data_IF_830246256861
#
_entry.id   IF_830246256861
#
_cell.length_a   1.000
_cell.length_b   1.000
_cell.length_c   1.000
_cell.angle_alpha   90.00
_cell.angle_beta   90.00
_cell.angle_gamma   90.00
#
_symmetry.space_group_name_H-M   'P 1'
#
loop_
_entity.id
_entity.type
_entity.pdbx_description
1 polymer ?
#
# COMPACT_ATOMS: atom_id res chain seq x y z
N UNK A 1 13.41 27.35 23.39
CA UNK A 1 13.04 26.65 24.43
C UNK A 1 13.75 24.95 24.44
N UNK A 2 15.03 24.47 24.78
CA UNK A 2 15.57 23.64 24.24
C UNK A 2 15.04 22.69 24.93
N UNK A 3 14.83 21.09 24.85
CA UNK A 3 14.75 19.95 25.63
C UNK A 3 15.42 19.54 25.29
N UNK A 4 16.14 19.28 26.33
CA UNK A 4 17.22 18.38 26.58
C UNK A 4 16.70 16.63 26.27
N UNK A 5 17.68 16.23 25.51
CA UNK A 5 17.11 14.50 25.21
C UNK A 5 18.39 13.88 26.52
N UNK A 6 17.76 13.14 27.23
CA UNK A 6 18.80 13.00 28.34
C UNK A 6 19.37 11.90 27.79
N UNK A 7 20.60 11.31 28.42
CA UNK A 7 21.56 10.98 27.98
C UNK A 7 21.32 9.50 28.51
N UNK A 8 20.79 8.24 27.15
CA UNK A 8 20.74 7.17 27.07
C UNK A 8 21.67 6.35 27.41
N UNK A 9 22.07 5.99 28.56
CA UNK A 9 22.74 4.92 29.14
C UNK A 9 22.52 3.52 28.39
N UNK A 10 24.23 3.69 27.31
CA UNK A 10 24.57 2.52 26.48
C UNK A 10 25.02 1.34 27.51
N UNK A 11 24.07 0.75 28.13
CA UNK A 11 24.62 -0.36 28.65
C UNK A 11 23.81 -1.46 27.11
N UNK A 12 24.74 -2.34 27.31
CA UNK A 12 24.85 -3.48 26.18
C UNK A 12 23.65 -4.82 26.51
N UNK A 13 21.96 -4.14 26.45
CA UNK A 13 21.00 -4.86 26.21
C UNK A 13 20.85 -5.18 25.32
N UNK A 14 21.41 -6.63 24.47
CA UNK A 14 21.03 -6.78 23.28
C UNK A 14 20.19 -6.29 22.28
N UNK A 15 20.79 -5.11 21.21
CA UNK A 15 19.67 -4.57 20.28
C UNK A 15 18.70 -5.47 19.33
N UNK A 16 18.03 -5.75 19.88
CA UNK A 16 16.95 -6.79 19.41
C UNK A 16 16.53 -6.07 17.52
N UNK A 17 16.95 -6.93 16.71
CA UNK A 17 16.55 -6.33 15.33
C UNK A 17 15.22 -7.17 14.70
N UNK A 18 14.33 -5.82 14.07
CA UNK A 18 13.43 -6.57 13.20
C UNK A 18 14.12 -7.13 11.74
N UNK A 19 13.45 -7.81 11.04
CA UNK A 19 13.24 -8.14 9.53
C UNK A 19 12.04 -8.33 9.07
N UNK A 20 11.99 -7.25 8.03
CA UNK A 20 10.82 -7.23 6.96
C UNK A 20 10.91 -7.73 5.72
N UNK A 21 10.18 -8.86 5.74
CA UNK A 21 10.57 -9.22 4.02
C UNK A 21 8.96 -9.38 3.32
N UNK A 22 9.21 -8.62 2.17
CA UNK A 22 8.17 -8.50 1.18
C UNK A 22 7.72 -9.47 0.33
N UNK A 23 6.32 -9.83 0.90
CA UNK A 23 5.22 -11.79 0.23
C UNK A 23 5.04 -11.28 -1.16
N UNK A 24 4.72 -9.67 -1.52
CA UNK A 24 3.96 -9.07 -2.23
C UNK A 24 4.55 -8.10 -2.55
N UNK A 25 4.33 -7.35 -4.17
CA UNK A 25 5.18 -6.08 -4.33
C UNK A 25 4.65 -5.03 -3.23
N UNK A 26 5.20 -4.23 -2.74
CA UNK A 26 5.21 -3.69 -1.58
C UNK A 26 5.61 -2.36 -2.04
N UNK A 27 4.42 -1.36 -1.10
CA UNK A 27 5.08 0.51 -1.27
C UNK A 27 4.46 1.01 -0.52
N UNK A 28 5.53 1.62 0.53
CA UNK A 28 5.33 2.54 1.95
C UNK A 28 5.87 4.12 1.08
N UNK A 29 5.20 5.30 0.81
CA UNK A 29 5.28 5.64 0.02
C UNK A 29 5.31 6.64 1.67
N UNK A 30 5.89 8.20 0.80
CA UNK A 30 6.20 9.46 1.96
C UNK A 30 4.93 10.39 1.58
N UNK A 31 4.44 10.31 0.08
CA UNK A 31 3.20 11.08 -0.23
C UNK A 31 4.13 11.75 -1.59
N UNK A 32 5.30 11.38 -1.94
CA UNK A 32 5.92 11.31 -3.14
C UNK A 32 5.29 10.73 -4.30
N UNK A 33 5.96 11.55 -5.44
CA UNK A 33 5.32 11.05 -6.77
C UNK A 33 6.76 11.36 -8.09
N UNK A 34 6.76 10.51 -8.75
CA UNK A 34 7.31 11.17 -10.08
C UNK A 34 5.88 11.81 -10.81
N UNK A 35 6.42 12.96 -11.39
CA UNK A 35 5.25 13.55 -12.31
C UNK A 35 5.92 13.30 -14.20
N UNK A 36 5.03 13.08 -14.61
CA UNK A 36 5.23 13.02 -16.22
C UNK A 36 7.16 13.59 -17.21
N UNK A 37 7.20 14.80 -16.10
CA UNK A 37 8.38 15.38 -16.66
C UNK A 37 9.24 15.28 -15.57
N UNK A 38 9.31 14.06 -14.84
CA UNK A 38 10.35 14.07 -13.87
C UNK A 38 11.37 12.72 -14.24
N UNK A 39 10.89 12.11 -15.44
CA UNK A 39 11.42 10.85 -16.27
C UNK A 39 11.13 10.64 -17.44
N UNK A 40 11.54 10.06 -17.87
CA UNK A 40 11.69 9.08 -19.42
C UNK A 40 11.30 7.48 -19.07
N UNK A 41 10.28 7.11 -19.96
CA UNK A 41 10.86 5.61 -20.38
C UNK A 41 11.83 5.13 -21.48
N UNK A 42 12.39 4.68 -21.29
CA UNK A 42 13.23 4.08 -22.42
C UNK A 42 14.13 2.60 -22.20
N UNK A 43 13.86 2.07 -23.34
CA UNK A 43 13.60 0.55 -22.78
C UNK A 43 12.55 0.14 -21.81
N UNK A 44 13.07 -0.57 -20.91
CA UNK A 44 12.61 -1.16 -19.90
C UNK A 44 12.64 -0.54 -18.90
N UNK A 45 12.93 0.42 -18.95
CA UNK A 45 13.37 1.85 -17.67
C UNK A 45 12.46 2.44 -17.62
N UNK A 46 11.98 3.37 -16.52
CA UNK A 46 11.88 4.72 -16.28
C UNK A 46 12.99 5.08 -15.45
N UNK A 47 13.48 6.16 -16.35
CA UNK A 47 15.20 6.76 -16.27
C UNK A 47 14.46 8.06 -15.84
N UNK A 48 14.33 8.49 -14.17
CA UNK A 48 14.60 9.74 -13.05
C UNK A 48 15.31 10.66 -13.55
N UNK A 49 14.80 11.57 -13.96
CA UNK A 49 16.44 12.78 -14.49
C UNK A 49 16.97 13.50 -13.38
N UNK A 50 17.96 13.66 -14.03
CA UNK A 50 18.61 14.96 -13.16
C UNK A 50 18.32 16.33 -13.45
N UNK A 51 17.29 17.18 -12.94
CA UNK A 51 16.92 18.26 -13.73
C UNK A 51 17.37 19.19 -13.26
N UNK A 52 18.67 19.26 -12.07
CA UNK A 52 19.70 20.25 -11.71
C UNK A 52 21.07 20.46 -13.10
N UNK A 53 21.32 18.82 -13.39
CA UNK A 53 22.22 18.38 -14.37
C UNK A 53 21.93 19.21 -15.65
N UNK A 54 20.61 18.47 -15.79
CA UNK A 54 19.99 18.77 -17.93
C UNK A 54 19.77 20.31 -18.08
N UNK A 55 19.34 21.05 -16.68
CA UNK A 55 19.61 22.82 -16.97
C UNK A 55 20.69 23.22 -16.84
N UNK A 56 22.19 22.80 -16.18
CA UNK A 56 23.56 23.01 -16.25
C UNK A 56 23.77 22.80 -17.61
N UNK A 57 23.63 22.03 -18.32
CA UNK A 57 24.04 21.77 -19.63
C UNK A 57 23.57 22.44 -20.52
N UNK A 58 22.22 22.86 -20.27
CA UNK A 58 21.19 23.51 -21.55
C UNK A 58 21.29 24.95 -21.35
N UNK A 59 21.46 25.25 -20.03
CA UNK A 59 21.75 27.14 -19.76
C UNK A 59 23.05 27.75 -20.76
N UNK A 60 23.67 27.00 -21.26
CA UNK A 60 24.02 27.69 -22.11
C UNK A 60 24.42 27.51 -24.18
N UNK A 61 23.01 27.18 -24.10
CA UNK A 61 23.30 26.66 -25.49
C UNK A 61 21.89 26.68 -26.35
N UNK A 62 21.15 26.94 -27.64
CA UNK A 62 20.03 27.26 -28.07
C UNK A 62 18.43 26.14 -27.60
N UNK A 63 18.72 24.39 -26.85
CA UNK A 63 18.23 24.00 -26.77
C UNK A 63 17.55 23.89 -25.60
N UNK A 64 18.17 24.77 -24.91
CA UNK A 64 16.99 25.36 -23.37
C UNK A 64 15.34 25.63 -23.68
N UNK A 65 15.15 26.51 -24.58
CA UNK A 65 14.07 26.90 -24.90
C UNK A 65 13.08 25.55 -25.35
N UNK A 66 13.75 24.35 -25.69
CA UNK A 66 12.57 23.45 -26.63
C UNK A 66 12.96 22.46 -25.17
N UNK A 67 13.34 22.57 -24.59
CA UNK A 67 13.17 21.76 -22.89
C UNK A 67 12.35 22.82 -22.66
N UNK A 68 12.15 23.92 -22.24
CA UNK A 68 11.28 24.35 -21.42
C UNK A 68 9.74 24.26 -22.35
N UNK A 69 9.68 24.62 -23.42
CA UNK A 69 8.35 24.01 -24.34
C UNK A 69 8.02 22.89 -23.57
N UNK A 70 9.07 21.65 -23.94
CA UNK A 70 8.28 20.10 -23.21
C UNK A 70 8.01 20.03 -21.77
N UNK A 71 8.51 21.12 -20.96
CA UNK A 71 8.28 21.04 -19.60
C UNK A 71 6.87 21.53 -19.53
N UNK A 72 6.56 22.49 -20.33
CA UNK A 72 5.14 23.60 -20.03
C UNK A 72 3.98 22.43 -20.59
N UNK A 73 4.08 21.64 -21.85
CA UNK A 73 3.53 20.85 -21.77
C UNK A 73 2.99 19.54 -20.99
N UNK A 74 3.51 19.06 -19.96
CA UNK A 74 3.18 18.82 -18.74
C UNK A 74 2.86 17.14 -19.28
N UNK A 75 3.56 16.72 -20.56
CA UNK A 75 2.76 15.50 -21.09
C UNK A 75 4.22 14.64 -20.82
N UNK A 76 4.19 13.28 -21.74
CA UNK A 76 5.30 12.74 -21.80
C UNK A 76 6.51 13.15 -22.26
N UNK A 77 7.79 13.55 -22.06
CA UNK A 77 8.90 13.51 -22.15
C UNK A 77 9.40 12.82 -23.45
N UNK A 78 9.47 13.45 -24.72
CA UNK A 78 9.93 12.55 -25.73
C UNK A 78 11.23 13.50 -26.28
N UNK A 79 12.42 12.75 -26.04
CA UNK A 79 13.75 13.55 -26.53
C UNK A 79 14.31 12.55 -27.34
N UNK A 80 13.36 11.71 -28.28
CA UNK A 80 13.66 10.48 -28.67
C UNK A 80 14.78 11.14 -30.10
N UNK A 81 14.75 12.24 -30.18
CA UNK A 81 15.72 12.96 -31.24
C UNK A 81 17.04 13.55 -30.76
N UNK A 82 17.54 13.29 -29.30
CA UNK A 82 18.33 13.17 -28.41
C UNK A 82 19.32 12.33 -28.59
N UNK A 83 19.18 11.24 -28.44
CA UNK A 83 19.32 9.89 -28.76
C UNK A 83 20.42 9.46 -27.11
N UNK A 84 19.99 9.02 -26.46
CA UNK A 84 20.67 8.53 -25.16
C UNK A 84 20.87 9.23 -24.30
N UNK A 85 20.18 10.30 -24.08
CA UNK A 85 19.45 11.83 -23.28
C UNK A 85 19.00 11.26 -21.78
N UNK A 86 18.18 10.28 -22.04
CA UNK A 86 17.50 9.55 -21.13
C UNK A 86 18.39 9.04 -20.30
N UNK A 87 19.04 8.09 -20.51
CA UNK A 87 20.25 7.43 -19.85
C UNK A 87 21.47 8.36 -19.41
N UNK A 88 21.97 9.33 -20.23
CA UNK A 88 23.12 10.02 -19.66
C UNK A 88 22.33 10.83 -18.66
N UNK A 89 21.25 11.51 -18.51
CA UNK A 89 21.00 12.33 -17.42
C UNK A 89 19.69 11.93 -16.36
N UNK A 90 19.73 10.27 -16.63
CA UNK A 90 19.45 9.55 -15.19
C UNK A 90 20.13 9.50 -13.96
N UNK A 91 19.68 10.22 -13.27
CA UNK A 91 19.97 9.96 -11.56
C UNK A 91 19.95 8.60 -10.70
N UNK A 92 18.61 7.63 -11.38
CA UNK A 92 18.46 6.65 -10.94
C UNK A 92 17.48 6.34 -12.17
N UNK A 93 17.45 4.81 -12.47
CA UNK A 93 16.54 3.95 -13.15
C UNK A 93 16.50 3.11 -12.78
N UNK A 94 15.38 2.93 -12.87
CA UNK A 94 14.03 1.44 -12.07
C UNK A 94 13.56 0.84 -13.22
N UNK A 95 13.91 -0.57 -13.29
CA UNK A 95 13.02 -1.43 -14.32
C UNK A 95 11.56 -1.27 -14.23
N UNK A 96 10.74 -1.33 -15.23
CA UNK A 96 9.47 -1.93 -15.15
C UNK A 96 9.60 -4.16 -14.74
N UNK A 97 8.68 -4.25 -14.18
CA UNK A 97 8.45 -5.34 -13.61
C UNK A 97 8.21 -6.40 -14.70
N UNK A 98 7.53 -6.00 -15.70
CA UNK A 98 7.84 -6.90 -16.91
C UNK A 98 7.63 -6.18 -18.07
N UNK A 99 8.10 -6.13 -19.28
CA UNK A 99 7.84 -5.41 -20.86
C UNK A 99 6.44 -5.53 -21.15
N UNK A 100 5.92 -6.48 -20.51
CA UNK A 100 4.28 -6.30 -20.99
C UNK A 100 3.79 -4.45 -20.67
N UNK A 101 4.33 -3.88 -19.57
CA UNK A 101 3.71 -2.94 -19.23
C UNK A 101 3.95 -1.63 -19.89
N UNK A 102 4.96 -1.54 -20.76
CA UNK A 102 5.60 -0.33 -21.51
C UNK A 102 4.40 0.06 -22.98
N UNK A 103 4.31 -0.96 -23.61
CA UNK A 103 3.01 -0.40 -24.28
C UNK A 103 1.84 -0.11 -23.86
N UNK A 104 1.19 -0.37 -22.58
CA UNK A 104 0.16 -0.16 -21.37
C UNK A 104 0.51 1.17 -20.95
N UNK A 105 2.03 1.85 -20.78
CA UNK A 105 2.09 2.97 -20.51
C UNK A 105 2.48 3.95 -21.69
N UNK A 106 2.85 3.52 -22.81
CA UNK A 106 2.72 4.59 -23.84
C UNK A 106 1.40 4.95 -24.24
N UNK A 107 0.43 3.92 -24.24
CA UNK A 107 -1.25 4.29 -24.36
C UNK A 107 -1.66 5.08 -23.11
N UNK A 108 -0.97 5.47 -21.99
CA UNK A 108 -1.61 6.06 -20.89
C UNK A 108 -2.11 7.35 -21.09
N UNK A 109 -3.14 7.78 -20.76
CA UNK A 109 -3.34 9.23 -20.88
C UNK A 109 -2.62 9.77 -19.40
N UNK A 110 -2.41 11.42 -20.23
CA UNK A 110 -1.46 12.01 -18.83
C UNK A 110 -1.43 12.14 -17.68
N UNK A 111 -2.43 11.92 -17.06
CA UNK A 111 -2.77 12.30 -15.65
C UNK A 111 -2.68 11.20 -14.91
N UNK A 112 -2.55 9.71 -15.73
CA UNK A 112 -2.40 8.06 -15.56
C UNK A 112 -0.23 8.13 -15.23
N UNK A 113 0.08 8.57 -15.70
CA UNK A 113 1.54 8.84 -15.64
C UNK A 113 2.21 9.21 -14.04
N UNK A 114 1.29 9.60 -13.35
CA UNK A 114 2.32 10.31 -12.24
C UNK A 114 2.56 8.48 -11.36
N UNK A 115 3.79 8.44 -11.20
CA UNK A 115 4.39 6.81 -10.51
C UNK A 115 4.25 7.41 -8.75
N UNK A 116 3.55 7.25 -8.01
CA UNK A 116 3.93 6.89 -6.84
C UNK A 116 5.44 6.18 -6.35
N UNK A 117 5.82 6.70 -5.58
CA UNK A 117 7.43 6.49 -5.08
C UNK A 117 7.41 6.01 -3.63
N UNK A 118 8.69 4.65 -3.42
CA UNK A 118 8.92 4.25 -2.44
C UNK A 118 9.31 5.52 -1.69
N UNK A 119 9.01 5.40 0.27
CA UNK A 119 9.68 6.17 1.09
C UNK A 119 11.29 6.06 0.78
N UNK A 120 11.66 7.59 0.84
CA UNK A 120 13.39 7.53 0.28
C UNK A 120 14.24 8.77 1.27
N UNK A 121 15.36 7.96 1.83
CA UNK A 121 16.13 9.11 2.43
C UNK A 121 17.54 9.39 1.20
N UNK A 122 18.22 10.75 1.31
CA UNK A 122 19.11 10.41 0.26
C UNK A 122 20.48 9.74 -0.07
N UNK A 123 20.35 8.34 1.12
CA UNK A 123 21.22 7.37 0.93
C UNK A 123 20.31 5.71 -0.03
N UNK A 124 18.97 6.30 0.08
CA UNK A 124 18.04 4.82 -0.29
C UNK A 124 16.82 4.95 0.17
N UNK A 125 15.75 3.72 -0.44
CA UNK A 125 14.55 3.88 0.45
C UNK A 125 14.61 3.45 1.24
N UNK A 126 13.59 3.52 2.70
CA UNK A 126 13.40 2.62 3.82
C UNK A 126 11.96 2.41 4.29
N UNK A 127 11.71 1.61 4.90
CA UNK A 127 10.64 1.60 5.35
C UNK A 127 10.05 2.30 7.02
N UNK A 128 9.34 3.21 7.00
CA UNK A 128 8.67 3.99 8.07
C UNK A 128 8.30 2.76 9.25
N UNK A 129 9.01 3.26 10.40
CA UNK A 129 7.97 2.58 11.34
C UNK A 129 6.82 2.89 11.71
N UNK A 130 6.57 3.76 11.18
CA UNK A 130 4.97 4.31 11.45
C UNK A 130 4.04 3.21 10.30
N UNK A 131 4.53 2.94 9.83
CA UNK A 131 3.33 1.94 8.74
C UNK A 131 3.70 0.69 9.34
N UNK A 132 4.79 -0.35 9.71
CA UNK A 132 4.70 -1.24 11.06
C UNK A 132 4.01 -0.96 12.03
N UNK A 133 4.45 -0.24 12.61
CA UNK A 133 3.07 -0.25 14.16
C UNK A 133 1.79 0.70 13.97
N UNK A 134 1.42 0.86 12.96
CA UNK A 134 0.54 1.08 12.13
C UNK A 134 -0.59 0.10 11.86
N UNK A 135 0.33 -1.12 10.88
CA UNK A 135 -0.55 -2.73 10.85
C UNK A 135 -0.20 -3.38 12.24
N UNK A 136 0.10 -3.19 12.98
CA UNK A 136 -0.22 -4.34 14.48
C UNK A 136 -0.65 -3.41 15.08
N UNK A 137 -0.86 -2.37 15.62
CA UNK A 137 -2.18 -1.69 15.73
C UNK A 137 -3.62 -2.13 15.77
N UNK A 138 -3.21 -1.73 13.73
CA UNK A 138 -4.57 -2.64 13.35
C UNK A 138 -5.05 -3.91 13.97
N UNK A 139 -4.29 -4.94 13.78
CA UNK A 139 -4.55 -6.53 14.43
C UNK A 139 -4.36 -6.31 15.81
N UNK A 140 -3.91 -5.76 16.72
CA UNK A 140 -4.18 -5.44 18.04
C UNK A 140 -5.95 -5.04 18.33
N UNK A 141 -5.88 -4.12 17.31
CA UNK A 141 -7.72 -3.31 17.69
C UNK A 141 -8.76 -4.78 17.22
N UNK A 142 -8.12 -5.48 16.04
CA UNK A 142 -8.73 -6.68 15.63
C UNK A 142 -9.12 -7.90 16.63
N UNK A 143 -8.08 -8.11 17.19
CA UNK A 143 -8.08 -8.89 18.48
C UNK A 143 -8.97 -8.64 19.73
N UNK A 144 -9.24 -7.33 19.99
CA UNK A 144 -9.88 -6.89 21.34
C UNK A 144 -11.39 -6.50 20.81
N UNK A 145 -11.60 -6.13 19.96
CA UNK A 145 -12.85 -5.67 18.97
C UNK A 145 -14.15 -6.46 19.61
N UNK A 146 -15.16 -6.06 20.14
CA UNK A 146 -16.34 -6.64 20.96
C UNK A 146 -17.70 -5.93 20.14
N UNK A 147 -18.82 -6.83 20.11
CA UNK A 147 -20.06 -5.97 19.95
C UNK A 147 -20.54 -5.00 20.04
N UNK A 148 -20.05 -4.80 21.86
CA UNK A 148 -20.71 -4.06 22.08
C UNK A 148 -19.67 -2.34 22.42
N UNK A 149 -18.22 -2.93 22.08
CA UNK A 149 -17.64 -1.49 21.02
C UNK A 149 -18.00 -0.78 19.91
N UNK A 150 -18.89 -1.75 18.91
CA UNK A 150 -19.39 -1.56 17.83
C UNK A 150 -20.60 -1.24 17.61
N UNK A 151 -21.38 -1.54 18.35
CA UNK A 151 -22.95 -1.26 18.87
C UNK A 151 -23.10 0.11 19.45
N UNK A 152 -22.10 0.69 20.40
CA UNK A 152 -21.82 1.98 20.97
C UNK A 152 -21.53 3.22 19.65
N UNK A 153 -20.32 2.43 18.81
CA UNK A 153 -19.85 3.30 17.69
C UNK A 153 -21.17 3.98 16.90
N UNK A 154 -21.68 2.62 16.38
CA UNK A 154 -23.06 2.52 15.50
C UNK A 154 -24.23 3.73 16.25
N UNK A 155 -24.66 3.51 17.36
CA UNK A 155 -25.20 4.85 18.09
C UNK A 155 -24.82 6.18 17.82
N UNK A 156 -23.65 6.20 17.93
CA UNK A 156 -22.53 7.20 18.17
C UNK A 156 -22.75 8.41 16.97
N UNK A 157 -22.52 7.28 15.83
CA UNK A 157 -22.75 8.14 14.37
C UNK A 157 -24.08 8.30 13.63
N UNK A 158 -25.29 7.52 14.43
CA UNK A 158 -27.00 8.36 14.47
C UNK A 158 -26.81 9.37 15.27
N UNK A 159 -26.34 10.07 15.68
CA UNK A 159 -26.64 11.05 16.41
C UNK A 159 -26.63 12.08 15.90
N UNK A 160 -27.20 13.18 16.27
CA UNK A 160 -27.54 14.70 15.24
C UNK A 160 -26.36 15.36 14.94
N UNK A 161 -25.30 15.42 15.95
CA UNK A 161 -24.05 15.43 15.37
C UNK A 161 -23.33 14.48 15.88
N UNK A 162 -22.55 14.03 15.07
CA UNK A 162 -21.50 12.96 15.35
C UNK A 162 -20.19 13.34 15.50
N UNK A 163 -18.98 13.05 16.40
CA UNK A 163 -18.09 13.54 16.67
C UNK A 163 -17.32 13.38 15.69
N UNK A 164 -16.49 14.87 15.40
CA UNK A 164 -15.33 14.63 14.66
C UNK A 164 -14.59 13.47 13.98
N UNK A 165 -14.41 12.60 15.38
CA UNK A 165 -13.98 11.20 15.07
C UNK A 165 -14.44 10.26 16.22
N UNK A 166 -15.62 9.71 15.35
CA UNK A 166 -15.89 9.02 16.44
C UNK A 166 -15.26 7.57 16.38
N UNK A 167 -14.16 6.76 15.85
CA UNK A 167 -13.68 5.78 15.83
C UNK A 167 -12.56 5.86 17.44
N UNK A 168 -11.98 7.12 17.56
CA UNK A 168 -10.98 7.73 18.49
C UNK A 168 -11.56 7.09 19.98
N UNK A 169 -12.51 6.95 20.10
CA UNK A 169 -13.43 6.69 22.18
C UNK A 169 -13.29 5.15 21.45
N UNK A 170 -13.78 4.60 20.41
CA UNK A 170 -13.76 2.98 20.27
C UNK A 170 -12.02 2.30 20.31
N UNK A 171 -11.79 2.81 19.65
CA UNK A 171 -10.36 2.60 19.68
C UNK A 171 -9.33 2.70 21.48
N UNK A 172 -9.74 3.76 21.80
CA UNK A 172 -9.30 4.03 23.25
C UNK A 172 -9.83 3.16 23.72
N UNK A 173 -11.11 2.67 24.01
CA UNK A 173 -11.38 1.60 24.99
C UNK A 173 -11.01 0.33 24.63
N UNK A 174 -10.34 0.22 23.57
CA UNK A 174 -9.66 -1.17 23.10
C UNK A 174 -8.45 -1.32 22.87
N UNK A 175 -7.82 -0.05 22.86
CA UNK A 175 -6.02 0.03 23.53
C UNK A 175 -5.73 0.17 24.62
N UNK A 176 -6.60 1.38 25.29
CA UNK A 176 -6.57 1.94 26.75
C UNK A 176 -6.03 3.06 26.51
N UNK A 177 -6.26 4.15 27.28
CA UNK A 177 -6.31 5.31 27.37
C UNK A 177 -4.72 6.17 27.01
N UNK A 178 -5.03 7.07 26.83
CA UNK A 178 -3.74 7.65 26.20
C UNK A 178 -2.29 7.61 27.20
N UNK A 179 -2.33 7.62 27.93
CA UNK A 179 -0.82 7.26 29.33
C UNK A 179 -0.55 5.63 29.15
N UNK A 180 -1.75 5.01 29.18
CA UNK A 180 -1.82 2.94 29.41
C UNK A 180 -2.30 2.12 27.76
N UNK A 181 -1.87 3.31 26.84
CA UNK A 181 -1.96 2.52 25.72
C UNK A 181 -1.09 1.57 25.35
N UNK A 182 -1.41 0.19 24.88
CA UNK A 182 -0.73 -1.16 24.77
C UNK A 182 0.74 -0.48 24.00
N UNK A 183 0.60 0.20 22.59
CA UNK A 183 0.73 0.16 22.12
C UNK A 183 2.53 1.06 22.51
N UNK A 184 2.27 1.71 23.92
CA UNK A 184 3.57 2.05 23.66
C UNK A 184 4.80 1.24 24.28
N UNK A 185 4.44 -0.12 24.57
CA UNK A 185 5.27 -1.76 25.11
C UNK A 185 6.43 -2.05 23.99
N UNK A 186 6.01 -1.43 22.69
CA UNK A 186 6.61 -2.02 21.60
C UNK A 186 6.92 -0.38 20.98
N UNK A 187 8.38 -0.14 20.40
CA UNK A 187 8.88 0.79 19.48
C UNK A 187 9.63 0.18 18.57
N UNK A 188 9.61 0.76 16.95
CA UNK A 188 10.13 0.19 16.11
C UNK A 188 11.08 1.30 15.79
N UNK A 189 11.98 1.47 15.05
CA UNK A 189 12.77 2.20 14.26
C UNK A 189 12.37 2.52 12.72
N UNK A 190 12.69 2.97 11.86
CA UNK A 190 13.10 3.10 10.62
C UNK A 190 13.72 2.17 10.35
N UNK A 191 13.69 1.67 9.04
CA UNK A 191 14.41 0.69 8.76
C UNK A 191 15.56 1.19 8.07
N UNK A 192 16.58 0.54 8.45
CA UNK A 192 18.32 1.22 7.35
C UNK A 192 17.81 1.44 6.23
N UNK A 193 18.24 1.96 5.02
CA UNK A 193 18.27 2.11 3.85
C UNK A 193 18.46 0.62 3.26
N UNK A 194 17.50 0.47 2.07
CA UNK A 194 18.10 -0.84 1.22
C UNK A 194 18.91 -0.13 -0.56
N UNK A 195 19.51 -0.81 -1.52
CA UNK A 195 19.54 -0.12 -2.79
C UNK A 195 18.35 -0.44 -3.27
N UNK A 196 18.63 0.60 -4.45
CA UNK A 196 17.42 0.43 -5.33
C UNK A 196 17.34 -0.83 -6.39
N UNK A 197 17.83 -1.90 -6.29
CA UNK A 197 18.10 -2.64 -6.67
C UNK A 197 16.82 -3.65 -6.66
N UNK A 198 16.04 -3.61 -5.40
CA UNK A 198 14.69 -4.52 -5.05
C UNK A 198 13.71 -3.74 -5.55
N UNK A 199 13.79 -2.62 -6.27
CA UNK A 199 12.98 -1.60 -6.62
C UNK A 199 12.21 -1.87 -7.92
N UNK A 200 11.21 -1.89 -8.49
CA UNK A 200 10.28 -2.22 -9.96
C UNK A 200 9.17 -1.34 -9.90
N UNK A 201 8.80 -0.73 -11.48
CA UNK A 201 7.93 -0.48 -11.62
C UNK A 201 6.55 -1.59 -11.76
N UNK A 202 5.74 -1.02 -11.13
CA UNK A 202 4.35 -2.56 -11.56
C UNK A 202 3.53 -1.72 -11.85
N UNK A 203 2.76 -2.54 -12.85
CA UNK A 203 1.71 -1.90 -13.55
C UNK A 203 0.37 -2.46 -12.39
N UNK A 204 -0.59 -1.42 -11.74
CA UNK A 204 -1.80 -1.76 -11.18
C UNK A 204 -3.01 -1.38 -11.87
N UNK A 205 -4.07 -2.27 -11.85
CA UNK A 205 -5.29 -1.93 -12.00
C UNK A 205 -6.91 -2.30 -10.87
N UNK A 206 -7.09 -1.70 -10.58
CA UNK A 206 -8.15 -1.66 -10.12
C UNK A 206 -9.74 -2.25 -10.61
N UNK A 207 -9.54 -3.89 -9.83
CA UNK A 207 -10.88 -4.56 -10.40
C UNK A 207 -11.91 -4.32 -9.44
N UNK A 208 -13.26 -4.56 -10.23
CA UNK A 208 -14.50 -4.18 -9.07
C UNK A 208 -15.42 -5.58 -9.49
N UNK A 209 -16.34 -5.60 -8.76
CA UNK A 209 -17.62 -6.66 -8.90
C UNK A 209 -18.34 -6.04 -9.26
N UNK A 210 -18.79 -6.48 -10.43
CA UNK A 210 -20.86 -5.73 -10.84
C UNK A 210 -21.50 -6.65 -10.84
N UNK A 211 -22.87 -6.60 -10.50
CA UNK A 211 -23.94 -7.38 -10.38
C UNK A 211 -24.97 -7.41 -11.40
N UNK A 212 -25.03 -8.56 -11.62
CA UNK A 212 -25.49 -8.94 -13.00
C UNK A 212 -27.11 -9.48 -13.11
N UNK A 213 -27.55 -8.84 -11.81
CA UNK A 213 -29.39 -9.50 -10.67
C UNK A 213 -29.07 -11.08 -10.68
N UNK A 214 -29.88 -11.38 -9.86
CA UNK A 214 -29.81 -13.08 -9.10
C UNK A 214 -28.83 -12.91 -8.37
N UNK A 215 -28.26 -12.35 -7.60
CA UNK A 215 -26.69 -12.35 -6.74
C UNK A 215 -25.72 -12.69 -7.94
N UNK A 216 -25.64 -12.93 -8.65
CA UNK A 216 -24.99 -13.24 -9.96
C UNK A 216 -24.09 -11.82 -9.66
N UNK A 217 -22.08 -11.89 -9.28
CA UNK A 217 -21.17 -10.56 -9.77
C UNK A 217 -20.64 -11.51 -11.07
N UNK A 218 -19.76 -10.55 -11.58
CA UNK A 218 -19.02 -10.72 -12.85
C UNK A 218 -18.07 -9.43 -12.20
N UNK A 219 -16.43 -9.72 -13.12
CA UNK A 219 -15.56 -9.03 -12.88
C UNK A 219 -15.70 -7.61 -13.68
N UNK A 220 -15.61 -6.79 -13.50
CA UNK A 220 -15.11 -5.55 -13.90
C UNK A 220 -13.85 -4.64 -13.47
N UNK A 221 -13.15 -3.59 -14.62
CA UNK A 221 -12.53 -2.85 -14.28
C UNK A 221 -12.24 -1.26 -13.88
N UNK A 222 -11.99 -0.77 -13.42
CA UNK A 222 -12.52 0.85 -12.92
C UNK A 222 -11.66 1.29 -14.58
N UNK A 223 -12.37 1.93 -14.81
CA UNK A 223 -12.45 3.06 -16.23
C UNK A 223 -12.20 4.41 -15.36
N UNK A 224 -12.01 4.97 -16.00
CA UNK A 224 -11.24 6.77 -15.83
C UNK A 224 -13.16 7.23 -15.42
N UNK A 225 -12.77 8.49 -14.61
CA UNK A 225 -14.00 9.10 -13.53
C UNK A 225 -15.41 9.49 -14.61
N UNK A 226 -16.51 9.36 -13.93
CA UNK A 226 -17.66 8.98 -15.22
C UNK A 226 -17.90 7.92 -16.25
N UNK A 227 -16.91 7.04 -16.21
CA UNK A 227 -17.15 6.00 -17.42
C UNK A 227 -18.01 5.03 -17.31
N UNK A 228 -18.16 4.18 -17.32
CA UNK A 228 -19.19 3.14 -16.95
C UNK A 228 -17.71 2.08 -16.80
N UNK A 229 -17.49 1.00 -16.11
CA UNK A 229 -16.70 0.13 -15.71
C UNK A 229 -16.59 -0.84 -16.80
N UNK A 230 -14.62 -1.11 -16.82
CA UNK A 230 -14.67 -1.90 -18.11
C UNK A 230 -14.59 -3.18 -18.16
N UNK A 231 -15.83 -3.97 -18.96
CA UNK A 231 -15.47 -5.28 -18.98
C UNK A 231 -14.17 -6.01 -19.36
N UNK A 232 -13.14 -5.63 -20.40
CA UNK A 232 -11.58 -6.34 -20.68
C UNK A 232 -10.82 -5.18 -19.62
N UNK A 233 -10.02 -6.04 -19.66
CA UNK A 233 -8.52 -5.24 -18.82
C UNK A 233 -8.28 -4.27 -19.48
N UNK A 234 -7.84 -4.15 -20.62
CA UNK A 234 -7.57 -3.13 -21.54
C UNK A 234 -8.08 -1.71 -21.53
N UNK A 235 -9.14 -2.04 -21.53
CA UNK A 235 -9.89 -0.86 -21.69
C UNK A 235 -9.91 0.37 -20.20
N UNK A 236 -9.00 -0.59 -19.13
CA UNK A 236 -9.59 -0.06 -17.74
C UNK A 236 -8.22 0.87 -17.42
N UNK A 237 -8.68 1.95 -16.26
CA UNK A 237 -7.12 2.79 -16.17
C UNK A 237 -6.11 2.39 -15.18
N UNK A 238 -4.88 2.36 -16.05
CA UNK A 238 -3.69 1.64 -15.87
C UNK A 238 -3.37 2.70 -14.60
N UNK A 239 -2.78 2.40 -13.50
CA UNK A 239 -1.85 2.75 -12.52
C UNK A 239 -0.58 2.30 -12.48
N UNK A 240 1.04 3.02 -12.52
CA UNK A 240 2.02 3.15 -12.41
C UNK A 240 2.64 3.25 -11.14
N UNK A 241 3.59 2.41 -10.50
CA UNK A 241 3.89 2.07 -8.70
C UNK A 241 5.38 2.31 -8.89
N UNK A 242 5.92 2.47 -8.20
CA UNK A 242 7.16 1.94 -8.02
C UNK A 242 7.42 1.21 -6.37
N UNK A 243 7.74 -0.14 -6.31
CA UNK A 243 7.40 -0.67 -5.54
C UNK A 243 8.42 -1.67 -5.14
N UNK A 244 9.11 -2.14 -3.86
CA UNK A 244 9.59 -3.23 -3.74
C UNK A 244 9.18 -4.54 -4.00
N UNK A 245 9.45 -5.29 -4.57
CA UNK A 245 10.04 -6.90 -5.31
C UNK A 245 9.44 -7.54 -3.91
N UNK A 246 8.61 -8.84 -4.24
CA UNK A 246 8.82 -9.85 -3.21
C UNK A 246 10.54 -10.29 -3.49
N UNK A 247 10.35 -10.57 -1.85
CA UNK A 247 11.87 -11.19 -1.49
C UNK A 247 12.87 -9.77 -0.71
N UNK A 248 11.99 -8.99 -1.61
CA UNK A 248 13.17 -7.29 -0.41
C UNK A 248 12.66 -7.69 0.63
N UNK A 249 14.30 -7.09 1.46
CA UNK A 249 14.49 -7.37 3.08
C UNK A 249 14.83 -5.64 3.46
N UNK A 250 13.94 -5.32 4.64
CA UNK A 250 14.12 -4.60 5.57
C UNK A 250 14.66 -4.64 6.79
N UNK A 251 15.37 -4.39 7.12
CA UNK A 251 15.60 -4.73 8.56
C UNK A 251 15.91 -3.21 9.63
N UNK A 252 15.83 -3.28 10.78
CA UNK A 252 15.72 -2.11 11.87
C UNK A 252 15.98 -2.66 13.40
N UNK A 253 15.95 -1.60 13.70
CA UNK A 253 15.63 -1.45 15.48
C UNK A 253 14.34 -2.30 16.29
N UNK A 254 14.00 -3.09 16.85
CA UNK A 254 12.92 -3.83 17.53
C UNK A 254 13.05 -3.52 19.34
N UNK A 255 12.57 -2.76 19.84
CA UNK A 255 12.60 -2.24 21.65
C UNK A 255 10.85 -3.13 22.13
N UNK A 256 11.22 -3.86 22.62
CA UNK A 256 9.25 -4.14 23.33
C UNK A 256 9.71 -4.54 25.06
N UNK A 257 8.58 -4.16 25.52
CA UNK A 257 8.92 -4.59 27.17
C UNK A 257 9.13 -6.16 27.39
N UNK A 258 8.75 -6.86 26.81
CA UNK A 258 8.67 -8.33 27.26
C UNK A 258 8.41 -8.92 25.84
N UNK A 259 8.78 -10.34 25.69
CA UNK A 259 8.64 -11.26 24.68
C UNK A 259 7.68 -11.98 24.67
N UNK A 260 6.70 -12.17 25.46
CA UNK A 260 5.70 -12.23 26.05
C UNK A 260 4.23 -11.24 25.36
N UNK A 261 4.73 -10.32 25.39
CA UNK A 261 3.95 -8.83 24.70
C UNK A 261 4.21 -8.73 22.97
N UNK A 262 5.42 -9.24 22.46
CA UNK A 262 5.38 -9.52 21.04
C UNK A 262 4.83 -10.54 20.66
N UNK A 263 4.70 -11.93 21.50
CA UNK A 263 3.91 -12.86 20.85
C UNK A 263 2.62 -13.02 20.76
N UNK A 264 1.78 -12.31 21.77
CA UNK A 264 0.60 -11.60 21.92
C UNK A 264 0.10 -10.48 20.56
N UNK A 265 1.11 -9.83 20.57
CA UNK A 265 0.87 -8.91 19.09
C UNK A 265 1.29 -9.52 18.12
N UNK A 266 1.88 -10.32 17.61
CA UNK A 266 2.23 -10.96 16.42
C UNK A 266 0.63 -12.09 16.15
N UNK A 267 0.22 -12.61 17.41
CA UNK A 267 -0.92 -13.64 17.57
C UNK A 267 -1.71 -12.78 16.94
N UNK A 268 -2.10 -11.76 17.07
CA UNK A 268 -3.18 -10.84 16.68
C UNK A 268 -3.18 -9.97 15.69
N UNK A 269 -2.07 -10.53 14.98
CA UNK A 269 -1.78 -9.65 13.47
C UNK A 269 -2.13 -11.02 12.68
N UNK A 270 -1.70 -12.23 13.00
CA UNK A 270 -1.37 -13.03 12.18
C UNK A 270 -3.04 -13.67 12.18
N UNK A 271 -3.84 -13.89 13.18
CA UNK A 271 -5.64 -13.52 13.72
C UNK A 271 -5.96 -12.58 12.33
N UNK A 272 -5.44 -11.36 12.18
CA UNK A 272 -6.39 -10.36 11.33
C UNK A 272 -5.89 -10.73 9.74
N UNK A 273 -4.70 -11.01 9.70
CA UNK A 273 -4.08 -11.28 8.22
C UNK A 273 -4.92 -13.09 7.95
N UNK A 274 -5.27 -13.59 8.53
CA UNK A 274 -6.16 -14.70 8.35
C UNK A 274 -7.77 -14.52 7.37
N UNK A 275 -7.71 -13.35 8.90
CA UNK A 275 -8.93 -12.90 8.28
C UNK A 275 -9.44 -12.28 6.93
N UNK A 276 -8.07 -11.10 6.60
CA UNK A 276 -7.99 -10.62 5.47
C UNK A 276 -7.93 -11.46 4.16
N UNK A 277 -7.21 -11.91 4.86
CA UNK A 277 -6.93 -13.26 3.15
C UNK A 277 -8.06 -14.17 3.00
N UNK A 278 -8.79 -14.75 3.74
CA UNK A 278 -9.87 -15.16 3.49
C UNK A 278 -11.56 -14.84 2.83
N UNK A 279 -11.54 -12.90 3.13
CA UNK A 279 -12.31 -12.40 2.45
C UNK A 279 -11.28 -12.34 0.58
N UNK A 280 -10.45 -11.84 0.87
CA UNK A 280 -9.62 -11.33 -0.38
C UNK A 280 -9.79 -13.02 -1.27
N UNK A 281 -9.61 -14.12 -0.57
CA UNK A 281 -9.81 -15.76 -1.65
C UNK A 281 -11.23 -15.81 -2.24
N UNK A 282 -12.23 -15.38 -1.21
CA UNK A 282 -13.81 -15.18 -1.42
C UNK A 282 -13.92 -14.32 -2.91
N UNK A 283 -13.32 -13.14 -2.58
CA UNK A 283 -13.26 -11.84 -4.00
C UNK A 283 -12.92 -12.53 -5.22
N UNK A 284 -11.41 -13.38 -4.91
CA UNK A 284 -10.94 -13.76 -5.96
C UNK A 284 -11.49 -14.65 -6.87
N UNK A 285 -11.91 -15.49 -5.83
CA UNK A 285 -12.98 -16.86 -6.38
C UNK A 285 -14.19 -16.61 -7.12
N UNK A 286 -14.76 -14.96 -6.45
CA UNK A 286 -16.70 -14.68 -7.36
C UNK A 286 -15.76 -13.86 -8.67
N UNK A 287 -14.78 -13.39 -8.65
CA UNK A 287 -13.89 -12.46 -9.71
C UNK A 287 -13.50 -13.39 -10.95
N UNK A 288 -13.25 -15.01 -10.54
CA UNK A 288 -12.15 -15.73 -11.65
C UNK A 288 -11.30 -15.49 -11.47
N UNK A 289 -10.16 -14.87 -10.50
CA UNK A 289 -9.03 -14.35 -10.41
C UNK A 289 -8.24 -15.36 -9.97
N UNK A 290 -7.78 -16.48 -11.02
CA UNK A 290 -6.86 -17.74 -10.79
C UNK A 290 -5.53 -17.67 -9.94
N UNK A 291 -4.56 -16.65 -10.68
CA UNK A 291 -3.63 -16.32 -10.41
C UNK A 291 -3.52 -15.60 -8.49
N UNK A 292 -4.14 -14.58 -8.49
CA UNK A 292 -5.01 -13.72 -7.71
C UNK A 292 -4.76 -15.15 -6.37
N UNK A 293 -5.72 -15.86 -6.38
CA UNK A 293 -6.49 -16.71 -5.51
C UNK A 293 -5.14 -17.95 -4.98
N UNK A 294 -4.11 -18.34 -5.95
CA UNK A 294 -2.93 -19.06 -6.22
C UNK A 294 -2.20 -18.20 -4.73
N UNK A 295 -1.48 -16.60 -5.03
CA UNK A 295 -1.16 -16.01 -4.50
C UNK A 295 -1.07 -15.83 -2.96
N UNK A 296 -3.07 -15.66 -2.75
CA UNK A 296 -3.74 -15.29 -1.49
C UNK A 296 -3.52 -16.98 -0.95
N UNK A 297 -3.25 -18.14 -1.23
CA UNK A 297 -3.42 -19.65 -1.16
C UNK A 297 -1.72 -19.37 -0.32
N UNK A 298 -1.11 -19.20 -1.13
CA UNK A 298 0.51 -19.08 -0.32
C UNK A 298 1.03 -18.30 0.92
N UNK A 299 0.04 -16.98 0.71
CA UNK A 299 0.19 -16.09 1.63
C UNK A 299 -0.52 -16.82 3.38
N UNK A 300 -1.84 -17.67 2.43
CA UNK A 300 -2.26 -18.07 3.96
C UNK A 300 -1.09 -19.19 4.66
N UNK A 301 -0.33 -20.25 3.73
CA UNK A 301 0.54 -20.84 4.01
C UNK A 301 1.62 -20.19 4.73
N UNK A 302 1.94 -18.95 4.60
CA UNK A 302 2.89 -18.01 5.49
C UNK A 302 2.11 -17.60 6.80
N UNK A 303 1.32 -17.28 7.05
CA UNK A 303 0.70 -16.61 8.19
C UNK A 303 0.32 -18.22 9.24
N UNK A 304 0.47 -18.95 8.40
CA UNK A 304 0.32 -20.61 9.27
C UNK A 304 1.96 -20.73 9.90
N UNK A 305 2.70 -20.70 8.78
CA UNK A 305 4.23 -20.86 8.80
C UNK A 305 4.52 -19.84 9.86
N UNK A 306 4.28 -18.61 10.20
CA UNK A 306 5.03 -17.94 11.05
C UNK A 306 4.60 -17.80 12.10
N UNK A 307 3.73 -18.87 12.73
CA UNK A 307 3.41 -19.50 14.25
C UNK A 307 3.10 -18.21 15.66
N UNK A 308 3.91 -17.67 16.29
CA UNK A 308 4.33 -17.28 17.36
C UNK A 308 5.44 -16.47 17.08
N UNK A 309 6.21 -16.55 16.39
CA UNK A 309 8.01 -16.19 16.34
C UNK A 309 7.63 -14.91 14.82
N UNK A 310 6.99 -15.02 14.45
CA UNK A 310 6.49 -13.66 12.73
C UNK A 310 5.22 -13.05 13.08
N UNK A 311 5.46 -12.42 12.10
CA UNK A 311 3.59 -12.10 11.55
C UNK A 311 3.38 -11.61 10.12
N UNK A 312 2.41 -12.22 9.85
CA UNK A 312 2.28 -11.21 7.93
C UNK A 312 1.87 -10.18 9.14
N UNK A 313 1.83 -8.71 7.47
CA UNK A 313 1.21 -7.57 7.67
C UNK A 313 0.65 -7.08 6.62
N UNK A 314 -0.45 -6.82 6.32
CA UNK A 314 -0.47 -5.80 4.88
C UNK A 314 -0.12 -4.12 5.03
N UNK A 315 0.71 -3.71 4.53
CA UNK A 315 1.32 -2.19 4.65
C UNK A 315 1.48 -1.67 3.16
N UNK A 316 1.08 0.12 3.46
CA UNK A 316 1.69 0.64 2.55
C UNK A 316 0.13 0.76 2.10
N UNK A 317 0.69 1.54 0.50
CA UNK A 317 -0.09 2.23 -0.48
C UNK A 317 -0.58 0.78 -1.51
N UNK A 318 -1.97 0.53 -1.44
CA UNK A 318 -2.34 -0.24 -2.60
C UNK A 318 -3.46 -1.75 -1.75
N UNK A 319 -2.72 -1.82 -0.15
CA UNK A 319 -2.98 -2.80 0.53
C UNK A 319 -4.98 -2.90 0.49
N UNK A 320 -5.05 -1.70 0.32
CA UNK A 320 -6.61 -1.40 0.53
C UNK A 320 -7.52 -1.19 1.75
N UNK A 321 -8.70 -1.02 1.95
CA UNK A 321 -9.42 -0.67 2.79
C UNK A 321 -9.47 -1.77 3.66
N UNK A 322 -9.64 -3.58 3.68
CA UNK A 322 -9.66 -4.38 4.36
C UNK A 322 -8.69 -3.88 5.67
N UNK A 323 -7.37 -4.11 5.06
CA UNK A 323 -6.11 -3.76 6.01
C UNK A 323 -5.93 -2.67 6.62
N UNK A 324 -6.76 -1.92 7.01
CA UNK A 324 -7.23 0.00 7.83
C UNK A 324 -8.36 -0.69 8.46
N UNK A 325 -9.40 -1.89 8.29
CA UNK A 325 -10.47 -1.75 9.11
C UNK A 325 -10.03 -3.07 10.32
N UNK A 326 -9.99 -2.81 11.28
CA UNK A 326 -9.79 -3.69 12.24
C UNK A 326 -11.45 -4.68 12.29
N UNK A 327 -12.44 -3.99 12.04
CA UNK A 327 -13.62 -4.68 12.03
C UNK A 327 -14.50 -4.91 10.44
N UNK A 328 -14.57 -6.27 10.53
CA UNK A 328 -15.15 -6.17 9.28
C UNK A 328 -16.33 -7.52 8.79
N UNK A 329 -16.80 -8.20 9.34
CA UNK A 329 -17.98 -8.89 9.06
C UNK A 329 -19.24 -7.92 8.60
N UNK A 330 -19.31 -8.04 7.47
CA UNK A 330 -20.39 -7.42 6.49
C UNK A 330 -22.01 -7.82 7.00
N UNK A 331 -22.00 -8.77 7.46
CA UNK A 331 -23.07 -9.62 7.87
C UNK A 331 -23.66 -8.80 9.09
N UNK A 332 -22.42 -8.96 10.20
CA UNK A 332 -23.09 -7.79 11.49
C UNK A 332 -23.94 -6.25 10.76
N UNK A 333 -25.09 -5.93 11.29
CA UNK A 333 -25.97 -5.23 11.56
C UNK A 333 -25.35 -4.02 12.14
N UNK A 334 -24.64 -3.80 13.19
CA UNK A 334 -24.44 -2.75 13.15
C UNK A 334 -22.74 -1.63 12.95
N UNK A 335 -22.22 -2.89 12.17
CA UNK A 335 -21.04 -2.54 11.14
C UNK A 335 -21.92 -1.82 9.76
N UNK A 336 -23.28 -2.67 9.34
CA UNK A 336 -23.63 -2.33 8.24
C UNK A 336 -24.48 -0.51 8.45
N UNK A 337 -24.91 -0.38 9.73
CA UNK A 337 -25.33 0.66 10.29
C UNK A 337 -24.62 1.91 9.89
N UNK A 338 -23.12 1.74 10.43
CA UNK A 338 -22.44 2.11 10.59
C UNK A 338 -21.65 2.98 9.10
N UNK A 339 -21.82 1.74 7.86
CA UNK A 339 -21.13 1.81 6.52
C UNK A 339 -22.41 2.60 5.62
N UNK A 340 -23.53 2.25 6.17
CA UNK A 340 -25.07 3.73 5.99
C UNK A 340 -24.51 4.56 5.82
N UNK A 341 -24.05 5.09 7.07
CA UNK A 341 -23.19 6.45 7.71
C UNK A 341 -22.56 7.43 6.85
N UNK A 342 -21.47 6.37 5.91
CA UNK A 342 -21.14 6.90 5.12
C UNK A 342 -20.86 6.97 3.71
N UNK A 343 -21.23 7.90 2.90
CA UNK A 343 -22.10 8.28 1.30
C UNK A 343 -21.61 7.88 0.52
N UNK A 344 -20.22 7.86 0.58
CA UNK A 344 -19.82 6.95 -0.26
C UNK A 344 -19.64 5.29 -0.08
N UNK A 345 -20.40 4.66 0.96
CA UNK A 345 -20.62 3.13 1.03
C UNK A 345 -21.89 2.90 0.93
N UNK A 346 -22.57 3.56 0.89
CA UNK A 346 -24.32 3.03 0.94
C UNK A 346 -24.63 2.54 -0.35
N UNK A 347 -24.39 3.13 -1.35
CA UNK A 347 -24.71 2.28 -2.64
C UNK A 347 -24.31 0.50 -2.57
N UNK A 348 -23.06 0.28 -2.23
CA UNK A 348 -22.66 -0.82 -2.21
C UNK A 348 -23.50 -1.55 -1.20
N UNK A 349 -23.61 -1.23 -0.31
CA UNK A 349 -24.10 -1.55 0.91
C UNK A 349 -25.98 -2.24 0.33
N UNK A 350 -26.85 -0.92 -0.09
CA UNK A 350 -27.66 -1.05 -0.73
C UNK A 350 -27.98 -2.27 -2.01
N UNK A 351 -27.18 -2.36 -2.67
CA UNK A 351 -27.16 -3.26 -4.00
C UNK A 351 -26.61 -4.70 -3.42
N UNK A 352 -25.83 -4.76 -2.12
CA UNK A 352 -25.95 -6.34 -1.56
C UNK A 352 -24.35 -7.02 -2.00
N UNK A 353 -23.80 -6.08 -2.76
CA UNK A 353 -22.63 -6.28 -3.41
C UNK A 353 -21.54 -6.90 -2.18
N UNK A 354 -20.60 -7.51 -2.52
CA UNK A 354 -19.42 -8.01 -1.35
C UNK A 354 -18.64 -6.78 -1.26
N UNK A 355 -18.70 -6.12 -0.07
CA UNK A 355 -18.14 -5.01 0.71
C UNK A 355 -16.54 -5.17 1.34
N UNK A 356 -15.51 -4.54 1.25
CA UNK A 356 -15.61 -3.19 -0.24
C UNK A 356 -15.66 -4.42 -2.08
N UNK A 357 -16.01 -3.49 -2.99
CA UNK A 357 -16.43 -4.18 -4.08
C UNK A 357 -15.25 -4.29 -4.66
N UNK A 358 -14.49 -3.32 -4.80
CA UNK A 358 -13.53 -3.37 -5.31
C UNK A 358 -11.78 -4.13 -4.78
N UNK A 359 -10.88 -4.20 -5.86
CA UNK A 359 -9.92 -4.37 -5.15
C UNK A 359 -8.52 -3.99 -5.81
N UNK A 360 -6.93 -3.18 -5.67
CA UNK A 360 -6.10 -3.03 -6.72
C UNK A 360 -5.47 -4.48 -6.56
N UNK A 361 -4.62 -4.35 -7.73
CA UNK A 361 -4.32 -5.56 -8.50
C UNK A 361 -3.00 -5.32 -9.01
N UNK A 362 -2.07 -5.86 -8.44
CA UNK A 362 -0.28 -5.40 -9.47
C UNK A 362 -0.42 -6.51 -9.97
N UNK A 363 0.35 -6.42 -10.96
CA UNK A 363 0.58 -7.57 -12.52
C UNK A 363 2.02 -7.85 -12.33
N UNK A 364 2.14 -9.30 -12.41
CA UNK A 364 3.41 -9.88 -13.09
C UNK A 364 3.11 -10.51 -14.34
N UNK A 365 4.21 -9.99 -14.96
CA UNK A 365 4.42 -10.90 -16.30
C UNK A 365 2.72 -10.40 -17.21
N UNK A 366 2.66 -9.16 -17.21
CA UNK A 366 0.88 -8.84 -17.78
C UNK A 366 -0.59 -9.35 -17.29
N UNK A 367 -0.06 -10.19 -16.20
CA UNK A 367 -1.69 -10.92 -15.53
C UNK A 367 -1.75 -10.83 -13.88
N UNK A 368 -2.78 -10.55 -13.27
CA UNK A 368 -3.35 -9.86 -12.45
C UNK A 368 -3.08 -10.95 -11.23
N UNK A 369 -1.96 -10.78 -10.48
CA UNK A 369 -1.41 -11.71 -9.89
C UNK A 369 -1.39 -11.30 -8.12
N UNK A 370 -1.20 -10.12 -7.67
CA UNK A 370 -1.22 -9.57 -6.16
C UNK A 370 -1.74 -8.64 -6.03
N UNK A 371 -2.32 -8.77 -4.50
CA UNK A 371 -2.63 -7.85 -3.88
C UNK A 371 -1.19 -7.66 -3.25
N UNK A 372 -0.92 -6.06 -3.33
CA UNK A 372 0.02 -5.07 -2.68
C UNK A 372 0.09 -5.16 -1.24
N UNK A 373 1.16 -5.18 -0.82
CA UNK A 373 1.62 -4.72 0.22
C UNK A 373 1.78 -6.06 1.82
N UNK A 374 1.62 -7.05 1.15
CA UNK A 374 1.64 -8.04 1.89
C UNK A 374 3.85 -8.30 2.66
N UNK A 375 3.62 -8.33 3.43
CA UNK A 375 5.22 -8.54 4.36
C UNK A 375 5.21 -9.61 5.37
N UNK A 376 6.30 -10.03 5.60
CA UNK A 376 6.77 -11.24 7.07
C UNK A 376 7.46 -9.97 7.92
N UNK A 377 6.83 -10.16 9.06
CA UNK A 377 7.98 -9.14 10.21
C UNK A 377 8.25 -10.71 10.65
N UNK A 378 9.66 -10.58 11.49
CA UNK A 378 10.42 -11.54 12.24
C UNK A 378 11.39 -10.07 13.47
N UNK A 379 11.70 -11.04 14.37
CA UNK A 379 12.22 -10.17 15.03
C UNK A 379 12.96 -11.35 16.05
N UNK A 380 14.09 -11.01 15.82
CA UNK A 380 15.64 -12.07 16.31
C UNK A 380 16.69 -10.79 17.63
#
# INVERSE_FOLDING_TARGET
MWIRIGNFDSSEVGKVKYRITCLTPTLVGDGQKLAPIDYMVWKDHVNVLDQRRIFRLLAKGPRLEGYLEQLRKSDKLDFASWGGFAQNFAGRRIPFEHSSSIPVWERAQPQNLFIPTFATSPVGPYLPATAIKGALRTGTVFSRWNENVLRELATRMEEDRPPRNPAAKAESAVLGAHGSNRMRRVATADSSPVTYSGMKIYLLRVSTLVARGAGKFELGWKSPRGSADARRIDDSTPTFAEMATPGAVFEGLWKETSAQDRQKLFQASNSFASSQIARHKQYAQVAGLERLSETLTDLEKRVVEAGNGACVLALGWGAGMLSKISVGDTADTSYRSILRQVSQHQQAIQTGLPFPKTRRIAFEEGRPAYLPGWVLLEVS
#
